data_IF_513821869251
#
_entry.id   IF_513821869251
#
_cell.length_a   1.000
_cell.length_b   1.000
_cell.length_c   1.000
_cell.angle_alpha   90.00
_cell.angle_beta   90.00
_cell.angle_gamma   90.00
#
_symmetry.space_group_name_H-M   'P 1'
#
loop_
_entity.id
_entity.type
_entity.pdbx_description
1 polymer ?
#
# COMPACT_ATOMS: atom_id res chain seq x y z
N UNK A 1 -28.61 19.71 3.20
CA UNK A 1 -27.58 18.46 4.05
C UNK A 1 -26.11 18.14 3.12
N UNK A 2 -25.27 19.63 3.83
CA UNK A 2 -23.78 19.10 2.79
C UNK A 2 -23.11 18.09 3.21
N UNK A 3 -22.84 16.97 2.33
CA UNK A 3 -21.80 16.00 2.65
C UNK A 3 -20.27 17.08 3.22
N UNK A 4 -19.72 16.81 4.35
CA UNK A 4 -19.07 17.36 4.86
C UNK A 4 -17.81 16.45 4.08
N UNK A 5 -16.95 17.44 3.25
CA UNK A 5 -15.91 17.27 2.55
C UNK A 5 -15.14 17.21 3.93
N UNK A 6 -14.42 15.79 4.16
CA UNK A 6 -13.54 15.94 4.70
C UNK A 6 -11.68 16.59 4.89
N UNK A 7 -11.40 18.02 4.99
CA UNK A 7 -10.48 18.02 4.81
C UNK A 7 -8.91 17.10 5.40
N UNK A 8 -7.95 17.26 4.44
CA UNK A 8 -6.84 16.42 4.13
C UNK A 8 -6.17 16.99 5.57
N UNK A 9 -6.40 16.17 6.71
CA UNK A 9 -5.63 16.41 7.76
C UNK A 9 -4.18 17.60 7.31
N UNK A 10 -3.80 18.08 7.49
CA UNK A 10 -2.84 18.89 7.66
C UNK A 10 -1.78 17.96 8.29
N UNK A 11 -0.86 17.02 7.56
CA UNK A 11 0.15 16.60 8.63
C UNK A 11 1.42 17.64 8.45
N UNK A 12 1.11 18.09 9.84
CA UNK A 12 1.79 18.76 10.32
C UNK A 12 3.40 18.00 10.57
N UNK A 13 4.67 19.04 9.93
CA UNK A 13 5.90 18.44 10.02
C UNK A 13 6.36 18.22 11.27
N UNK A 14 6.18 16.91 12.00
CA UNK A 14 6.77 17.03 12.83
C UNK A 14 7.86 15.48 12.71
N UNK A 15 9.21 15.72 11.94
CA UNK A 15 10.45 15.01 11.86
C UNK A 15 10.53 14.00 12.40
N UNK A 16 9.79 13.14 13.68
CA UNK A 16 9.43 12.34 14.65
C UNK A 16 8.47 11.03 14.06
N UNK A 17 7.53 11.90 12.89
CA UNK A 17 6.31 10.63 12.50
C UNK A 17 6.82 10.15 11.34
N UNK A 18 7.48 10.26 10.36
CA UNK A 18 7.54 9.33 9.17
C UNK A 18 8.74 8.72 9.15
N UNK A 19 9.00 8.00 10.38
CA UNK A 19 10.41 6.92 10.91
C UNK A 19 10.52 6.01 9.93
N UNK A 20 9.65 5.90 9.17
CA UNK A 20 9.84 4.31 8.08
C UNK A 20 10.16 5.24 6.81
N UNK A 21 11.16 5.11 6.34
CA UNK A 21 11.56 5.54 5.38
C UNK A 21 12.18 4.28 3.88
N UNK A 22 11.61 4.04 3.22
CA UNK A 22 12.58 3.13 2.14
C UNK A 22 13.90 3.35 1.83
N UNK A 23 14.33 2.79 2.17
CA UNK A 23 15.86 2.86 1.45
C UNK A 23 16.45 2.68 0.27
N UNK A 24 15.66 1.88 -0.63
CA UNK A 24 15.81 1.58 -2.21
C UNK A 24 15.08 2.52 -2.55
N UNK A 25 13.85 3.64 -2.41
CA UNK A 25 13.14 4.67 -2.97
C UNK A 25 12.99 5.91 -2.26
N UNK A 26 12.45 7.36 -2.28
CA UNK A 26 12.61 8.40 -1.59
C UNK A 26 10.85 8.03 -1.29
N UNK A 27 10.62 6.73 -0.71
CA UNK A 27 9.04 6.78 0.02
C UNK A 27 9.34 6.86 1.59
N UNK A 28 8.28 7.62 2.10
CA UNK A 28 8.39 8.00 3.32
C UNK A 28 6.96 7.26 3.90
N UNK A 29 6.32 6.35 4.81
CA UNK A 29 5.45 5.73 5.51
C UNK A 29 5.47 6.68 6.95
N UNK A 30 4.36 7.00 7.25
CA UNK A 30 3.97 6.69 9.10
C UNK A 30 3.87 5.61 9.39
N UNK A 31 4.29 4.45 9.41
CA UNK A 31 3.91 3.00 9.38
C UNK A 31 4.64 1.84 8.86
N UNK A 32 5.52 1.26 10.13
CA UNK A 32 6.33 0.17 9.58
C UNK A 32 5.76 -0.72 8.26
N UNK A 33 4.51 -1.32 8.65
CA UNK A 33 3.94 -2.38 8.16
C UNK A 33 3.72 -1.56 6.84
N UNK A 34 3.38 -0.31 6.20
CA UNK A 34 3.62 0.01 5.35
C UNK A 34 4.69 0.29 4.33
N UNK A 35 5.76 0.43 4.88
CA UNK A 35 7.01 0.50 4.32
C UNK A 35 6.82 -1.17 4.01
N UNK A 36 6.88 -1.87 5.11
CA UNK A 36 7.41 -3.37 4.95
C UNK A 36 6.50 -3.94 3.24
N UNK A 37 5.27 -3.59 3.63
CA UNK A 37 4.43 -3.97 2.39
C UNK A 37 5.18 -3.49 0.84
N UNK A 38 5.37 -2.09 1.17
CA UNK A 38 5.54 -0.68 -0.08
C UNK A 38 7.23 -1.89 -0.77
N UNK A 39 7.68 -2.35 0.20
CA UNK A 39 8.93 -2.59 -0.37
C UNK A 39 8.93 -4.13 -0.75
N UNK A 40 8.14 -4.96 -0.45
CA UNK A 40 7.65 -5.96 -1.13
C UNK A 40 7.12 -6.12 -2.18
N UNK A 41 6.04 -5.14 -2.33
CA UNK A 41 5.82 -4.74 -3.87
C UNK A 41 6.49 -4.51 -4.88
N UNK A 42 7.37 -3.63 -4.41
CA UNK A 42 7.77 -2.90 -5.41
C UNK A 42 9.31 -3.21 -6.16
N UNK A 43 9.83 -3.66 -4.47
CA UNK A 43 11.33 -4.09 -4.59
C UNK A 43 11.37 -5.33 -4.77
N UNK A 44 10.94 -6.03 -4.13
CA UNK A 44 10.82 -7.89 -3.70
C UNK A 44 9.81 -8.37 -5.23
N UNK A 45 9.17 -7.66 -5.86
CA UNK A 45 7.90 -7.82 -6.59
C UNK A 45 7.37 -9.03 -6.70
N UNK A 46 7.07 -9.56 -5.32
CA UNK A 46 6.45 -10.86 -4.87
C UNK A 46 5.11 -10.26 -4.62
N UNK A 47 4.62 -10.46 -5.93
CA UNK A 47 2.97 -10.75 -6.27
C UNK A 47 3.12 -12.20 -6.24
N UNK A 48 3.08 -12.60 -4.77
CA UNK A 48 2.75 -13.66 -4.20
C UNK A 48 0.92 -14.53 -5.24
N UNK A 49 0.26 -13.31 -4.58
CA UNK A 49 -1.52 -13.55 -5.00
C UNK A 49 -1.90 -13.59 -6.03
N UNK A 50 -1.51 -14.85 -7.13
CA UNK A 50 -1.82 -14.88 -8.36
C UNK A 50 -3.74 -15.02 -8.21
N UNK A 51 -4.02 -14.25 -8.93
CA UNK A 51 -5.87 -14.81 -9.72
C UNK A 51 -5.71 -16.06 -9.42
N UNK A 52 -6.64 -16.92 -8.53
CA UNK A 52 -7.20 -18.16 -9.18
C UNK A 52 -7.75 -18.28 -10.22
N UNK A 53 -9.05 -17.49 -10.60
CA UNK A 53 -9.76 -17.79 -11.60
C UNK A 53 -8.51 -17.97 -13.20
N UNK A 54 -9.48 -19.16 -13.88
CA UNK A 54 -8.57 -19.62 -15.28
C UNK A 54 -9.14 -18.34 -16.03
N UNK A 55 -7.61 -18.20 -16.74
CA UNK A 55 -7.80 -16.89 -18.22
C UNK A 55 -7.67 -15.53 -17.35
N UNK A 56 -7.56 -15.70 -16.11
CA UNK A 56 -7.04 -14.23 -15.64
C UNK A 56 -5.52 -14.35 -15.12
N UNK A 57 -4.69 -13.45 -15.85
CA UNK A 57 -2.92 -13.41 -15.36
C UNK A 57 -2.43 -12.60 -14.29
N UNK A 58 -3.74 -11.94 -13.49
CA UNK A 58 -3.59 -10.91 -12.46
C UNK A 58 -3.02 -11.25 -11.10
N UNK A 59 -1.75 -10.85 -10.74
CA UNK A 59 -1.03 -11.20 -9.80
C UNK A 59 -0.46 -9.94 -8.72
N UNK A 60 -1.43 -10.08 -7.60
CA UNK A 60 -1.60 -9.23 -6.93
C UNK A 60 -0.62 -9.24 -5.68
N UNK A 61 0.01 -8.24 -4.69
CA UNK A 61 0.84 -8.02 -3.47
C UNK A 61 0.49 -7.96 -2.66
N UNK A 62 -1.16 -8.19 -2.67
CA UNK A 62 -1.72 -8.50 -1.51
C UNK A 62 -3.24 -9.49 -1.42
N UNK A 63 -3.53 -10.15 -0.94
CA UNK A 63 -4.53 -10.82 -0.45
C UNK A 63 -5.87 -10.40 -0.80
N UNK A 64 -6.26 -9.06 0.18
CA UNK A 64 -7.45 -8.46 0.50
C UNK A 64 -7.71 -7.84 -1.30
N UNK A 65 -6.43 -7.23 -1.81
CA UNK A 65 -6.93 -6.59 -3.60
C UNK A 65 -7.38 -8.14 -3.83
N UNK A 66 -6.41 -9.33 -4.06
CA UNK A 66 -7.07 -10.51 -4.78
C UNK A 66 -8.32 -11.10 -4.95
N UNK A 67 -8.58 -11.08 -3.42
CA UNK A 67 -10.06 -11.32 -3.07
C UNK A 67 -11.30 -10.02 -3.85
N UNK A 68 -10.95 -8.70 -3.49
CA UNK A 68 -11.63 -7.85 -4.10
C UNK A 68 -11.96 -8.07 -5.29
N UNK A 69 -11.10 -8.41 -5.96
CA UNK A 69 -10.61 -9.15 -7.70
C UNK A 69 -11.54 -10.51 -8.29
N UNK A 70 -11.48 -10.99 -7.11
CA UNK A 70 -12.29 -12.43 -7.70
C UNK A 70 -13.93 -12.39 -7.21
N UNK A 71 -14.28 -11.52 -6.16
CA UNK A 71 -15.22 -10.99 -5.70
C UNK A 71 -16.19 -10.45 -6.96
#
# INVERSE_FOLDING_TARGET
RVRGRRAPTKMEHSDADRKFSCKVCAACFKRPEHLKRHSKCLHELQRAFACPTVGCRKRFSRSDNQKCHTR
#
